data_IF_436854981987
#
_entry.id   IF_436854981987
#
_cell.length_a   1.000
_cell.length_b   1.000
_cell.length_c   1.000
_cell.angle_alpha   90.00
_cell.angle_beta   90.00
_cell.angle_gamma   90.00
#
_symmetry.space_group_name_H-M   'P 1'
#
loop_
_entity.id
_entity.type
_entity.pdbx_description
1 polymer ?
#
# COMPACT_ATOMS: atom_id res chain seq x y z
N UNK A 1 5.22 33.15 25.93
CA UNK A 1 7.17 32.59 26.12
C UNK A 1 7.45 31.03 25.48
N UNK A 2 8.17 31.78 24.60
CA UNK A 2 8.46 30.85 23.62
C UNK A 2 9.11 29.77 24.23
N UNK A 3 8.91 28.29 23.88
CA UNK A 3 9.71 26.74 24.38
C UNK A 3 10.21 26.77 22.29
N UNK A 4 11.00 27.11 22.07
CA UNK A 4 11.81 26.68 21.33
C UNK A 4 12.64 25.09 21.28
N UNK A 5 12.06 24.18 20.33
CA UNK A 5 12.71 22.87 20.10
C UNK A 5 13.77 22.78 19.47
N UNK A 6 15.67 22.49 20.52
CA UNK A 6 16.61 22.51 19.48
C UNK A 6 16.76 21.22 18.87
N UNK A 7 17.06 21.76 17.59
CA UNK A 7 17.33 20.57 16.60
C UNK A 7 18.97 20.17 16.79
N UNK A 8 18.82 18.74 16.88
CA UNK A 8 20.44 17.59 17.14
C UNK A 8 21.02 18.00 15.91
N UNK A 9 22.33 19.00 15.75
CA UNK A 9 22.89 18.52 14.42
C UNK A 9 23.57 17.43 13.70
N UNK A 10 23.31 15.89 14.55
CA UNK A 10 23.96 14.89 14.15
C UNK A 10 22.81 13.78 13.37
N UNK A 11 22.79 13.26 12.57
CA UNK A 11 21.41 12.68 11.88
C UNK A 11 21.71 11.21 12.11
N UNK A 12 20.85 10.95 13.55
CA UNK A 12 19.91 9.69 13.55
C UNK A 12 18.27 9.87 13.97
N UNK A 13 17.81 9.62 12.94
CA UNK A 13 16.38 9.72 12.76
C UNK A 13 16.09 8.26 14.02
N UNK A 14 15.37 8.95 15.16
CA UNK A 14 14.83 8.70 16.22
C UNK A 14 13.29 7.73 15.83
N UNK A 15 14.01 6.25 16.17
CA UNK A 15 12.79 5.05 15.71
C UNK A 15 11.66 5.16 16.18
N UNK A 16 10.47 5.28 15.72
CA UNK A 16 9.21 5.11 16.25
C UNK A 16 8.34 4.37 15.21
N UNK A 17 8.78 2.75 15.96
CA UNK A 17 8.06 1.56 15.03
C UNK A 17 6.64 1.74 14.23
N UNK A 18 7.02 1.26 13.22
CA UNK A 18 5.61 1.17 12.69
C UNK A 18 5.57 0.25 11.39
N UNK A 19 5.42 -1.35 11.85
CA UNK A 19 5.15 -2.15 10.34
C UNK A 19 3.89 -2.71 10.53
N UNK A 20 2.47 -2.07 9.18
CA UNK A 20 1.62 -2.48 8.53
C UNK A 20 1.90 -3.06 7.47
N UNK A 21 2.60 -4.32 7.07
CA UNK A 21 2.43 -4.81 5.59
C UNK A 21 3.74 -4.79 5.21
N UNK A 22 4.50 -5.58 4.81
CA UNK A 22 5.60 -4.98 4.09
C UNK A 22 5.19 -4.58 2.80
N UNK A 23 5.82 -2.88 2.68
CA UNK A 23 5.24 -2.08 2.10
C UNK A 23 4.86 -1.10 2.86
N UNK A 24 4.90 -0.29 4.12
CA UNK A 24 4.59 1.51 4.38
C UNK A 24 5.72 2.05 5.23
N UNK A 25 6.60 2.66 4.17
CA UNK A 25 7.40 3.90 4.38
C UNK A 25 6.18 4.71 5.75
N UNK A 26 7.30 5.01 6.65
CA UNK A 26 6.98 5.54 8.58
C UNK A 26 7.05 6.72 8.31
N UNK A 27 6.94 7.66 7.43
CA UNK A 27 7.09 8.86 7.19
C UNK A 27 6.16 9.52 6.26
N UNK A 28 5.12 8.56 5.22
CA UNK A 28 3.87 9.42 5.30
C UNK A 28 2.53 8.85 6.20
N UNK A 29 2.07 9.87 6.80
CA UNK A 29 0.74 9.65 6.71
C UNK A 29 0.15 9.36 5.29
N UNK A 30 -0.40 8.28 4.81
CA UNK A 30 -0.96 7.89 3.77
C UNK A 30 -2.56 9.18 4.18
N UNK A 31 -2.69 10.17 2.66
CA UNK A 31 -3.78 10.42 2.97
C UNK A 31 -5.01 9.42 2.88
N UNK A 32 -5.57 10.04 3.76
CA UNK A 32 -6.98 9.32 4.13
C UNK A 32 -7.35 8.09 3.23
N UNK A 33 -7.58 6.98 3.41
CA UNK A 33 -8.52 6.36 2.35
C UNK A 33 -9.93 7.09 2.58
N UNK A 34 -9.48 7.87 1.35
CA UNK A 34 -10.94 9.03 1.40
C UNK A 34 -11.75 8.21 0.33
N UNK A 35 -12.42 7.86 1.81
CA UNK A 35 -14.35 7.92 1.58
C UNK A 35 -14.15 8.82 0.69
N UNK A 36 -15.23 8.95 -0.48
CA UNK A 36 -15.34 10.00 -1.26
C UNK A 36 -14.51 11.27 -1.54
N UNK A 37 -14.02 11.70 -2.66
CA UNK A 37 -14.07 12.50 -3.58
C UNK A 37 -14.66 12.84 -5.24
N UNK A 38 -15.41 11.88 -5.05
CA UNK A 38 -16.47 12.32 -6.37
C UNK A 38 -17.04 13.77 -6.54
N UNK A 39 -16.94 14.82 -5.81
CA UNK A 39 -17.56 16.00 -6.00
C UNK A 39 -16.73 17.05 -6.97
N UNK A 40 -15.50 17.15 -6.78
CA UNK A 40 -14.50 18.25 -7.43
C UNK A 40 -13.64 17.67 -8.46
N UNK A 41 -14.09 16.54 -9.32
CA UNK A 41 -13.20 16.54 -10.11
C UNK A 41 -13.02 17.52 -11.67
N UNK A 42 -11.93 18.00 -11.83
CA UNK A 42 -11.75 18.74 -13.18
C UNK A 42 -12.52 18.08 -14.26
N UNK A 43 -13.55 19.14 -15.19
CA UNK A 43 -14.14 18.35 -16.16
C UNK A 43 -13.31 17.87 -17.49
N UNK A 44 -12.06 18.31 -17.48
CA UNK A 44 -10.79 17.82 -17.95
C UNK A 44 -10.47 16.09 -17.51
N UNK A 45 -10.15 15.81 -16.20
CA UNK A 45 -10.09 14.74 -16.02
C UNK A 45 -11.46 13.52 -15.63
N UNK A 46 -12.57 13.93 -15.89
CA UNK A 46 -13.71 12.81 -16.23
C UNK A 46 -13.77 13.16 -17.45
N UNK A 47 -13.65 13.94 -18.49
CA UNK A 47 -13.70 13.84 -19.94
C UNK A 47 -12.61 12.40 -20.25
N UNK A 48 -11.30 12.57 -19.45
CA UNK A 48 -10.35 11.76 -19.67
C UNK A 48 -10.49 10.45 -19.54
N UNK A 49 -11.28 10.32 -18.28
CA UNK A 49 -11.51 8.94 -17.76
C UNK A 49 -13.16 8.70 -18.70
N UNK A 50 -13.90 9.21 -18.80
CA UNK A 50 -15.02 9.24 -19.47
C UNK A 50 -14.97 8.65 -21.18
N UNK A 51 -14.07 9.46 -22.01
CA UNK A 51 -13.22 8.74 -23.36
C UNK A 51 -12.70 7.35 -23.32
N UNK A 52 -11.59 7.23 -22.13
CA UNK A 52 -10.76 6.20 -21.68
C UNK A 52 -12.04 4.74 -21.64
N UNK A 53 -13.18 4.49 -20.99
CA UNK A 53 -14.12 4.29 -20.60
C UNK A 53 -14.97 3.69 -21.63
N UNK A 54 -15.07 4.75 -22.77
CA UNK A 54 -16.07 4.47 -23.88
C UNK A 54 -15.54 3.50 -25.16
N UNK A 55 -13.88 4.20 -25.32
CA UNK A 55 -13.18 3.83 -26.54
C UNK A 55 -12.02 3.05 -25.66
N UNK A 56 -11.83 1.84 -25.57
CA UNK A 56 -10.76 1.23 -25.18
C UNK A 56 -9.41 1.54 -25.91
N UNK A 57 -9.25 1.19 -27.10
CA UNK A 57 -8.30 1.62 -27.94
C UNK A 57 -7.98 2.80 -28.37
N UNK A 58 -7.98 3.91 -27.71
CA UNK A 58 -8.11 5.41 -27.99
C UNK A 58 -6.91 5.75 -27.40
N UNK A 59 -5.78 6.28 -27.76
CA UNK A 59 -4.83 6.77 -27.34
C UNK A 59 -5.03 8.35 -26.82
N UNK A 60 -4.87 8.24 -25.90
CA UNK A 60 -5.14 10.05 -25.53
C UNK A 60 -3.95 10.73 -25.42
N UNK A 61 -4.04 11.53 -26.45
CA UNK A 61 -3.09 12.94 -26.64
C UNK A 61 -3.06 14.40 -25.88
N UNK A 62 -2.15 15.58 -26.51
CA UNK A 62 -2.01 15.77 -25.24
C UNK A 62 -2.11 16.21 -23.67
N UNK A 63 -1.86 15.45 -23.16
CA UNK A 63 -1.82 15.20 -21.75
C UNK A 63 -0.67 16.22 -20.95
N UNK A 64 0.31 16.30 -21.81
CA UNK A 64 1.23 17.14 -21.39
C UNK A 64 0.64 18.56 -20.83
N UNK A 65 -0.50 19.08 -21.82
CA UNK A 65 -0.83 20.36 -21.80
C UNK A 65 -1.72 20.36 -20.91
N UNK A 66 -2.56 18.83 -20.44
CA UNK A 66 -3.26 19.30 -19.09
C UNK A 66 -2.57 19.84 -17.84
N UNK A 67 -1.07 19.37 -17.66
CA UNK A 67 -0.34 20.02 -16.90
C UNK A 67 -0.27 21.73 -16.83
N UNK A 68 -1.69 21.78 -16.25
CA UNK A 68 -1.63 23.69 -16.16
C UNK A 68 -1.94 24.19 -15.12
N UNK A 69 -1.83 25.21 -14.86
CA UNK A 69 -2.13 26.41 -13.91
C UNK A 69 -3.27 25.33 -12.66
N UNK A 70 -4.46 25.57 -12.95
CA UNK A 70 -5.87 24.75 -12.42
C UNK A 70 -5.05 23.57 -11.72
N UNK A 71 -4.89 22.74 -12.87
CA UNK A 71 -4.39 20.98 -12.14
C UNK A 71 -3.66 21.10 -11.20
N UNK A 72 -2.69 21.58 -11.48
CA UNK A 72 -1.33 21.90 -10.42
C UNK A 72 -2.17 22.59 -9.12
N UNK A 73 -2.62 24.01 -9.28
CA UNK A 73 -3.24 23.98 -7.44
C UNK A 73 -4.31 23.21 -6.68
N UNK A 74 -4.66 22.50 -7.89
CA UNK A 74 -5.54 21.12 -6.80
C UNK A 74 -4.68 20.25 -6.49
N UNK A 75 -3.61 19.81 -6.87
CA UNK A 75 -2.46 18.65 -6.66
C UNK A 75 -2.16 19.41 -5.31
N UNK A 76 -1.39 20.67 -5.36
CA UNK A 76 -1.17 21.33 -3.89
C UNK A 76 -1.72 21.14 -2.90
N UNK A 77 -3.51 20.81 -3.14
CA UNK A 77 -4.35 20.37 -1.64
C UNK A 77 -4.22 19.69 -1.56
N UNK A 78 -3.75 17.89 -2.57
CA UNK A 78 -3.77 16.85 -1.52
C UNK A 78 -2.37 16.72 -1.46
N UNK A 79 -1.29 17.58 -1.95
CA UNK A 79 -0.09 17.17 -1.17
C UNK A 79 0.82 16.97 -0.02
N UNK A 80 1.13 15.80 0.45
CA UNK A 80 1.61 15.83 1.84
C UNK A 80 2.67 16.90 2.56
N UNK A 81 2.21 18.29 2.70
CA UNK A 81 3.47 18.83 2.99
C UNK A 81 4.51 18.89 3.98
N UNK A 82 3.72 17.96 5.28
CA UNK A 82 4.51 17.56 6.53
C UNK A 82 5.70 16.25 5.71
N UNK A 83 5.47 15.96 4.68
CA UNK A 83 6.69 15.51 4.33
C UNK A 83 7.97 15.61 3.67
N UNK A 84 9.56 15.13 4.52
CA UNK A 84 10.65 15.42 4.27
C UNK A 84 11.06 15.80 3.12
N UNK A 85 11.85 16.77 2.75
CA UNK A 85 12.65 17.70 1.90
C UNK A 85 13.28 16.61 1.09
N UNK A 86 13.63 17.18 0.04
CA UNK A 86 14.17 16.18 -1.03
C UNK A 86 15.86 17.28 -1.09
N UNK A 87 16.48 17.06 -2.36
CA UNK A 87 17.89 17.38 -2.11
C UNK A 87 18.31 18.52 -2.22
N UNK A 88 16.61 19.55 -2.56
CA UNK A 88 16.95 20.89 -2.46
C UNK A 88 16.28 21.81 -0.97
N UNK A 89 16.00 20.90 -0.58
CA UNK A 89 15.56 21.67 1.04
C UNK A 89 14.39 22.64 1.48
N UNK A 90 13.74 22.68 -0.06
CA UNK A 90 12.64 23.45 0.04
C UNK A 90 11.45 22.24 0.70
N UNK A 91 11.42 23.37 1.92
CA UNK A 91 9.69 22.51 2.32
C UNK A 91 8.55 23.32 1.49
N UNK A 92 7.35 22.41 2.02
CA UNK A 92 6.09 23.20 1.68
C UNK A 92 5.64 24.50 2.60
N UNK A 93 6.29 24.93 3.47
CA UNK A 93 6.01 25.99 3.89
C UNK A 93 6.56 27.03 3.39
N UNK A 94 7.54 26.68 2.91
CA UNK A 94 8.46 28.02 2.35
C UNK A 94 7.30 28.64 1.10
N UNK A 95 7.41 27.17 0.78
CA UNK A 95 6.48 27.56 -0.96
C UNK A 95 5.11 27.95 -1.07
N UNK A 96 4.42 27.91 0.41
CA UNK A 96 2.97 28.43 0.51
C UNK A 96 2.83 29.62 0.71
N UNK A 97 4.51 30.82 0.98
CA UNK A 97 4.43 31.91 1.04
C UNK A 97 4.01 33.06 -0.21
N UNK A 98 4.42 32.53 -1.08
CA UNK A 98 3.54 33.30 -3.11
C UNK A 98 3.39 32.04 -3.45
N UNK A 99 2.65 31.08 -3.15
CA UNK A 99 1.93 29.99 -3.46
C UNK A 99 1.27 30.23 -5.39
N UNK A 100 0.77 31.06 -5.32
CA UNK A 100 -0.28 31.78 -6.75
C UNK A 100 1.58 31.82 -7.98
N UNK A 101 2.17 32.63 -7.86
CA UNK A 101 3.10 33.20 -8.86
C UNK A 101 4.23 31.81 -8.46
N UNK A 102 4.07 31.10 -7.73
CA UNK A 102 4.85 29.61 -7.44
C UNK A 102 4.42 28.66 -8.82
N UNK A 103 3.14 28.61 -8.36
CA UNK A 103 2.26 27.81 -9.17
C UNK A 103 2.28 27.68 -11.36
N UNK A 104 2.22 29.82 -11.11
CA UNK A 104 1.96 30.29 -12.87
C UNK A 104 3.55 29.67 -13.16
N UNK A 105 4.39 30.06 -12.47
CA UNK A 105 6.19 29.86 -12.49
C UNK A 105 5.97 28.54 -12.96
N UNK A 106 5.74 27.56 -12.43
CA UNK A 106 6.11 25.89 -12.40
C UNK A 106 5.46 25.61 -13.88
N UNK A 107 3.90 26.17 -13.98
CA UNK A 107 3.03 25.72 -15.06
C UNK A 107 4.09 26.49 -16.41
N UNK A 108 4.25 27.49 -16.03
CA UNK A 108 5.02 28.18 -17.68
C UNK A 108 6.36 27.35 -17.82
N UNK A 109 7.03 26.80 -16.69
CA UNK A 109 8.53 26.41 -17.00
C UNK A 109 8.09 24.74 -17.80
N UNK A 110 6.56 23.82 -17.27
CA UNK A 110 6.57 23.19 -17.71
C UNK A 110 5.63 23.30 -19.42
N UNK A 111 5.22 24.26 -19.47
CA UNK A 111 4.42 24.45 -21.24
C UNK A 111 5.94 24.88 -21.85
N UNK A 112 6.98 25.72 -21.49
CA UNK A 112 7.86 25.85 -22.35
C UNK A 112 8.91 24.84 -22.14
N UNK A 113 8.75 23.76 -21.42
CA UNK A 113 9.75 22.34 -21.44
C UNK A 113 10.87 22.20 -20.96
N UNK A 114 11.21 23.67 -20.37
CA UNK A 114 12.38 23.86 -19.58
C UNK A 114 12.15 23.75 -18.20
N UNK A 115 11.09 22.72 -17.62
CA UNK A 115 11.37 22.10 -15.92
C UNK A 115 12.33 20.73 -16.31
N UNK A 116 13.21 20.69 -14.71
CA UNK A 116 14.11 19.64 -14.93
C UNK A 116 13.87 19.42 -13.63
N UNK A 117 13.86 17.62 -14.18
CA UNK A 117 13.48 16.81 -12.59
C UNK A 117 15.18 16.98 -11.67
N UNK A 118 14.78 16.78 -10.29
CA UNK A 118 15.97 16.85 -9.51
C UNK A 118 16.33 15.55 -9.15
N UNK A 119 17.67 15.47 -8.74
CA UNK A 119 18.11 14.63 -8.32
C UNK A 119 16.93 13.91 -7.10
N UNK A 120 16.99 12.70 -6.68
CA UNK A 120 16.16 12.15 -5.66
C UNK A 120 17.41 11.85 -4.48
N UNK A 121 16.74 12.10 -3.27
CA UNK A 121 17.38 12.11 -1.91
C UNK A 121 17.35 10.50 -1.26
N UNK A 122 18.23 9.40 -1.22
CA UNK A 122 18.33 8.90 -0.62
C UNK A 122 17.97 8.00 1.14
N UNK A 123 17.17 7.66 1.30
CA UNK A 123 17.16 7.63 2.92
C UNK A 123 16.83 6.12 3.21
N UNK A 124 17.31 5.58 4.87
CA UNK A 124 17.21 3.94 4.82
C UNK A 124 16.23 3.88 5.83
N UNK A 125 15.53 3.18 5.53
CA UNK A 125 14.46 2.48 6.53
C UNK A 125 14.79 0.95 6.85
N UNK A 126 14.60 1.16 8.44
CA UNK A 126 15.30 -0.54 8.76
C UNK A 126 14.13 -1.45 8.39
N UNK A 127 14.24 -2.44 8.43
CA UNK A 127 12.83 -3.36 8.35
C UNK A 127 13.49 -4.77 9.66
N UNK A 128 12.48 -4.80 10.24
CA UNK A 128 12.17 -6.24 11.13
C UNK A 128 13.19 -6.88 11.29
N UNK A 129 13.46 -8.05 9.97
CA UNK A 129 14.39 -8.52 9.70
C UNK A 129 15.51 -8.08 10.32
N UNK A 130 16.39 -6.87 10.06
CA UNK A 130 17.81 -6.49 10.08
C UNK A 130 18.28 -6.10 9.22
N UNK A 131 17.58 -6.41 7.82
CA UNK A 131 17.98 -4.87 6.51
C UNK A 131 17.22 -3.79 6.60
N UNK A 132 17.84 -2.94 5.43
CA UNK A 132 17.42 -1.70 5.24
C UNK A 132 16.17 -1.36 4.21
N UNK A 133 15.68 -0.59 4.26
CA UNK A 133 14.72 0.03 2.75
C UNK A 133 15.06 0.54 2.51
N UNK A 134 15.90 0.77 0.89
CA UNK A 134 16.15 2.32 0.35
C UNK A 134 14.95 3.43 0.01
N UNK A 135 14.95 4.55 0.05
CA UNK A 135 14.06 4.82 -0.21
C UNK A 135 14.54 6.11 -1.32
N UNK A 136 13.18 6.68 -2.00
CA UNK A 136 13.88 7.85 -2.69
C UNK A 136 12.73 9.17 -2.31
N UNK A 137 13.24 10.19 -2.07
CA UNK A 137 12.62 11.13 -1.44
C UNK A 137 12.65 12.18 -2.56
N UNK A 138 12.19 12.46 -3.53
CA UNK A 138 12.29 13.73 -4.50
C UNK A 138 11.78 14.91 -4.22
N UNK A 139 12.40 15.66 -4.89
CA UNK A 139 12.01 17.56 -4.70
C UNK A 139 10.28 17.83 -4.36
N UNK A 140 10.61 18.54 -4.01
CA UNK A 140 8.66 19.04 -3.30
C UNK A 140 8.02 19.48 -5.18
N UNK A 141 8.57 20.06 -5.86
CA UNK A 141 7.94 20.51 -7.41
C UNK A 141 8.27 19.27 -8.13
N UNK A 142 8.58 17.99 -7.50
CA UNK A 142 9.16 16.82 -8.64
C UNK A 142 7.56 15.87 -8.31
N UNK A 143 7.65 15.92 -6.78
CA UNK A 143 6.41 15.48 -5.93
C UNK A 143 4.75 15.94 -6.70
N UNK A 144 5.01 17.01 -6.49
CA UNK A 144 3.67 17.96 -7.11
C UNK A 144 3.49 17.55 -8.78
N UNK A 145 4.59 17.89 -9.81
CA UNK A 145 4.30 17.77 -10.67
C UNK A 145 4.13 15.87 -11.55
N UNK A 146 4.75 15.16 -10.20
CA UNK A 146 4.70 13.57 -10.08
C UNK A 146 3.12 13.31 -10.14
N UNK A 147 2.13 13.97 -8.54
CA UNK A 147 1.16 13.79 -8.64
C UNK A 147 -0.28 14.19 -9.45
N UNK A 148 0.17 15.48 -10.18
CA UNK A 148 -0.59 15.76 -11.48
C UNK A 148 -0.53 14.57 -13.09
N UNK A 149 0.48 14.13 -12.88
CA UNK A 149 0.65 13.20 -13.71
C UNK A 149 0.05 12.12 -13.01
N UNK A 150 0.24 10.95 -11.87
CA UNK A 150 -0.55 10.35 -11.11
C UNK A 150 -1.90 10.30 -11.52
N UNK A 151 -2.60 11.62 -11.41
CA UNK A 151 -4.07 12.02 -11.59
C UNK A 151 -4.58 11.74 -13.21
N UNK A 152 -3.44 11.95 -13.87
CA UNK A 152 -3.73 11.64 -15.36
C UNK A 152 -3.63 10.37 -15.82
N UNK A 153 -2.44 9.75 -15.53
CA UNK A 153 -2.42 8.35 -15.16
C UNK A 153 -3.49 7.99 -14.71
N UNK A 154 -3.94 8.08 -13.74
CA UNK A 154 -5.34 7.24 -12.97
C UNK A 154 -6.29 7.33 -13.91
N UNK A 155 -7.05 8.46 -14.36
CA UNK A 155 -7.81 9.22 -14.96
C UNK A 155 -8.19 7.75 -16.29
N UNK A 156 -6.71 7.29 -16.88
CA UNK A 156 -7.02 6.55 -17.68
C UNK A 156 -6.87 5.23 -17.59
N UNK A 157 -6.23 4.77 -16.91
CA UNK A 157 -5.73 3.08 -16.40
C UNK A 157 -6.81 2.69 -15.21
N UNK A 158 -7.70 3.22 -14.79
CA UNK A 158 -8.45 2.86 -13.58
C UNK A 158 -9.18 2.54 -14.50
N UNK A 159 -9.82 2.96 -15.60
CA UNK A 159 -10.78 2.32 -16.62
C UNK A 159 -10.86 0.84 -17.08
N UNK A 160 -9.07 0.66 -17.39
CA UNK A 160 -8.51 -0.58 -17.70
C UNK A 160 -8.12 -1.67 -16.65
N UNK A 161 -7.64 -1.12 -15.39
CA UNK A 161 -7.39 -2.28 -14.51
C UNK A 161 -8.29 -3.24 -14.34
N UNK A 162 -8.50 -4.67 -14.70
CA UNK A 162 -9.33 -5.68 -14.38
C UNK A 162 -9.24 -5.97 -12.58
N UNK A 163 -10.84 -5.88 -12.17
CA UNK A 163 -10.76 -6.18 -10.72
C UNK A 163 -10.41 -6.93 -10.22
N UNK A 164 -9.18 -7.83 -10.62
CA UNK A 164 -8.24 -8.98 -9.50
C UNK A 164 -6.98 -8.05 -9.34
N UNK A 165 -6.83 -6.77 -9.91
CA UNK A 165 -6.21 -5.80 -9.09
C UNK A 165 -6.80 -5.03 -7.96
N UNK A 166 -5.82 -4.82 -6.63
CA UNK A 166 -6.20 -4.05 -5.96
C UNK A 166 -5.19 -3.08 -4.96
N UNK A 167 -4.01 -3.35 -4.86
CA UNK A 167 -2.90 -2.21 -4.57
C UNK A 167 -3.35 -0.92 -5.35
N UNK A 168 -2.91 0.10 -4.42
CA UNK A 168 -2.71 1.29 -4.79
C UNK A 168 -3.91 2.01 -5.92
N UNK A 169 -4.98 1.21 -5.70
CA UNK A 169 -6.09 2.25 -6.49
C UNK A 169 -7.33 3.03 -5.24
N UNK A 170 -7.91 3.44 -6.30
CA UNK A 170 -9.06 4.20 -5.44
C UNK A 170 -10.09 2.91 -4.81
N UNK A 171 -10.73 3.51 -3.70
CA UNK A 171 -11.69 2.56 -3.05
C UNK A 171 -11.19 1.01 -3.37
N UNK A 172 -10.11 0.76 -3.07
CA UNK A 172 -9.60 -0.44 -2.99
C UNK A 172 -8.34 -1.30 -1.97
N UNK A 173 -8.66 -2.09 -1.01
CA UNK A 173 -7.66 -1.93 -0.10
C UNK A 173 -7.39 -3.85 0.30
N UNK A 174 -6.59 -3.33 1.26
CA UNK A 174 -5.82 -5.15 1.45
C UNK A 174 -7.19 -6.09 1.78
N UNK A 175 -7.77 -5.55 2.68
CA UNK A 175 -9.00 -6.20 3.61
C UNK A 175 -10.07 -6.06 2.03
N UNK A 176 -10.20 -5.63 1.36
CA UNK A 176 -11.17 -5.89 0.00
C UNK A 176 -10.80 -7.03 -1.11
N UNK A 177 -9.32 -7.25 -1.11
CA UNK A 177 -8.52 -8.00 -1.59
C UNK A 177 -8.55 -9.54 -0.89
N UNK A 178 -8.55 -9.41 0.48
CA UNK A 178 -8.71 -10.72 1.36
C UNK A 178 -9.96 -11.20 1.29
N UNK A 179 -11.08 -10.25 1.46
CA UNK A 179 -12.70 -10.37 1.36
C UNK A 179 -13.29 -11.28 0.40
N UNK A 180 -12.44 -10.66 -1.15
CA UNK A 180 -13.15 -11.38 -2.14
C UNK A 180 -12.48 -13.04 -2.30
N UNK A 181 -11.02 -12.75 -1.85
CA UNK A 181 -10.26 -13.66 -2.17
C UNK A 181 -11.00 -15.78 -1.04
N UNK A 182 -11.29 -14.58 0.19
CA UNK A 182 -11.96 -15.94 0.63
C UNK A 182 -14.18 -15.96 0.52
N UNK A 183 -14.14 -15.28 -0.47
CA UNK A 183 -15.39 -15.39 -0.94
C UNK A 183 -15.72 -16.33 -2.18
N UNK A 184 -14.28 -16.33 -2.77
CA UNK A 184 -14.39 -16.96 -4.17
C UNK A 184 -13.53 -18.59 -3.98
N UNK A 185 -12.92 -18.36 -2.15
CA UNK A 185 -12.64 -19.82 -1.96
C UNK A 185 -13.67 -20.25 -1.54
N UNK A 186 -14.53 -20.42 -0.76
CA UNK A 186 -16.00 -20.08 -0.34
C UNK A 186 -17.14 -21.06 -1.12
N UNK A 187 -17.19 -20.06 -2.52
CA UNK A 187 -17.66 -20.93 -3.17
C UNK A 187 -17.61 -21.25 -4.20
N UNK A 188 -16.34 -21.34 -4.69
CA UNK A 188 -15.93 -21.39 -6.16
C UNK A 188 -15.71 -23.04 -6.15
N UNK A 189 -15.04 -23.69 -7.01
CA UNK A 189 -14.86 -25.02 -7.11
C UNK A 189 -13.28 -24.83 -6.81
N UNK A 190 -12.44 -24.24 -6.34
CA UNK A 190 -10.78 -24.45 -5.39
C UNK A 190 -10.22 -25.11 -4.85
N UNK A 191 -9.23 -25.63 -5.17
CA UNK A 191 -8.61 -27.11 -3.91
C UNK A 191 -7.15 -26.82 -4.27
N UNK A 192 -6.34 -25.77 -4.76
CA UNK A 192 -5.32 -25.60 -4.94
C UNK A 192 -4.48 -24.24 -4.95
N UNK A 193 -3.46 -23.62 -4.42
CA UNK A 193 -3.05 -21.98 -4.61
C UNK A 193 -1.73 -21.73 -5.23
N UNK A 194 -1.35 -20.80 -5.14
CA UNK A 194 -0.22 -20.21 -6.22
C UNK A 194 0.39 -19.13 -4.87
N UNK A 195 1.20 -19.58 -3.88
CA UNK A 195 1.05 -17.88 -3.46
C UNK A 195 2.50 -17.18 -4.40
N UNK A 196 2.70 -16.61 -4.89
CA UNK A 196 3.94 -15.94 -5.64
C UNK A 196 4.40 -14.51 -5.38
N UNK A 197 5.76 -13.79 -5.28
CA UNK A 197 5.95 -12.79 -4.69
C UNK A 197 7.02 -12.08 -5.77
N UNK A 198 7.17 -11.30 -6.36
CA UNK A 198 8.15 -10.56 -7.19
C UNK A 198 9.65 -9.88 -6.29
N UNK A 199 10.96 -10.54 -6.90
CA UNK A 199 11.64 -10.43 -6.32
C UNK A 199 12.40 -8.83 -6.65
N UNK A 200 12.17 -7.78 -5.83
CA UNK A 200 12.68 -6.81 -5.45
C UNK A 200 12.07 -5.81 -6.74
N UNK A 201 10.87 -5.99 -7.11
CA UNK A 201 9.65 -5.49 -8.48
C UNK A 201 10.18 -4.05 -8.59
N UNK A 202 10.34 -3.08 -7.24
CA UNK A 202 10.46 -1.42 -7.62
C UNK A 202 12.03 -1.38 -8.19
N UNK A 203 12.83 -2.03 -8.06
CA UNK A 203 14.49 -2.01 -8.42
C UNK A 203 14.62 -3.01 -9.62
N UNK A 204 13.41 -3.79 -10.20
CA UNK A 204 13.89 -4.42 -11.03
C UNK A 204 12.89 -4.03 -12.55
N UNK A 205 12.15 -2.94 -12.37
CA UNK A 205 11.25 -2.37 -13.43
C UNK A 205 12.31 -1.80 -14.35
N UNK A 206 11.52 -2.59 -15.57
CA UNK A 206 12.55 -2.46 -17.11
C UNK A 206 12.38 -1.13 -17.29
N UNK A 207 12.68 0.08 -17.88
CA UNK A 207 12.29 1.84 -17.96
C UNK A 207 11.65 1.41 -19.35
N UNK A 208 12.18 0.62 -20.52
CA UNK A 208 11.84 0.47 -21.78
C UNK A 208 10.52 0.26 -21.63
N UNK A 209 10.36 -1.06 -20.87
CA UNK A 209 8.53 -1.69 -21.25
C UNK A 209 8.00 -0.83 -20.35
N UNK A 210 8.15 0.14 -19.62
CA UNK A 210 7.33 0.77 -18.20
C UNK A 210 6.83 1.47 -19.33
N UNK A 211 7.77 2.52 -20.37
CA UNK A 211 7.46 3.52 -21.34
C UNK A 211 6.25 2.80 -22.54
N UNK A 212 6.76 1.56 -23.10
CA UNK A 212 6.36 1.15 -24.16
C UNK A 212 4.49 0.51 -23.56
N UNK A 213 4.43 0.16 -22.64
CA UNK A 213 3.72 0.14 -21.88
C UNK A 213 2.38 1.24 -21.80
N UNK A 214 3.15 2.18 -21.44
CA UNK A 214 2.28 3.72 -21.29
C UNK A 214 2.11 4.26 -22.65
N UNK A 215 2.93 4.12 -23.35
CA UNK A 215 2.21 4.39 -24.95
C UNK A 215 1.51 3.51 -25.85
N UNK A 216 0.57 2.17 -25.34
CA UNK A 216 -0.49 1.72 -25.83
C UNK A 216 -1.57 2.27 -25.62
N UNK A 217 -1.76 3.50 -24.55
CA UNK A 217 -2.90 4.36 -24.20
C UNK A 217 -2.53 5.54 -24.38
N UNK A 218 -0.91 6.40 -24.74
CA UNK A 218 -1.23 7.39 -24.38
C UNK A 218 0.08 7.80 -25.91
N UNK A 219 -0.58 8.54 -26.69
CA UNK A 219 -0.25 9.35 -27.84
C UNK A 219 0.18 10.33 -27.60
N UNK A 220 1.01 11.08 -26.37
CA UNK A 220 1.86 11.90 -26.02
C UNK A 220 3.38 12.58 -26.02
N UNK A 221 4.24 12.33 -26.61
CA UNK A 221 5.67 12.20 -26.67
C UNK A 221 6.41 12.75 -25.36
N UNK A 222 6.10 14.41 -25.17
CA UNK A 222 6.35 14.96 -24.37
C UNK A 222 6.16 14.72 -23.01
N UNK A 223 4.54 14.27 -22.23
CA UNK A 223 4.24 13.44 -21.31
C UNK A 223 4.70 11.88 -20.94
N UNK A 224 4.92 11.24 -21.93
CA UNK A 224 6.01 9.77 -21.93
C UNK A 224 7.65 10.58 -21.48
N UNK A 225 8.37 11.66 -22.05
CA UNK A 225 9.71 12.23 -22.21
C UNK A 225 9.58 12.95 -20.60
N UNK A 226 8.65 13.10 -20.17
CA UNK A 226 8.42 13.63 -19.04
C UNK A 226 9.05 12.51 -17.78
N UNK A 227 8.14 11.47 -18.19
CA UNK A 227 7.78 10.18 -16.90
C UNK A 227 9.34 9.53 -17.11
N UNK A 228 9.76 9.86 -18.33
CA UNK A 228 11.55 9.19 -18.45
C UNK A 228 12.40 9.87 -18.07
N UNK A 229 12.20 11.91 -17.92
CA UNK A 229 13.13 12.52 -16.85
C UNK A 229 13.08 12.37 -15.51
N UNK A 230 12.14 11.57 -14.70
CA UNK A 230 12.11 10.75 -13.46
C UNK A 230 12.58 9.70 -13.61
N UNK A 231 12.51 8.68 -14.19
CA UNK A 231 13.18 7.19 -14.17
C UNK A 231 14.85 7.44 -14.28
N UNK A 232 15.21 8.49 -15.50
CA UNK A 232 16.80 8.75 -15.56
C UNK A 232 17.06 9.74 -14.55
N UNK A 233 16.89 10.13 -13.33
CA UNK A 233 16.93 11.09 -12.34
C UNK A 233 18.14 10.49 -11.68
N UNK A 234 19.07 10.60 -11.45
CA UNK A 234 20.01 10.49 -10.48
C UNK A 234 19.86 10.61 -8.97
N UNK A 235 20.17 9.26 -8.29
CA UNK A 235 19.63 9.21 -6.45
C UNK A 235 21.31 10.10 -6.23
N UNK A 236 21.20 10.63 -5.09
CA UNK A 236 21.90 11.41 -4.33
C UNK A 236 22.04 10.30 -2.54
N UNK A 237 22.99 9.42 -2.72
CA UNK A 237 22.95 8.59 -1.74
C UNK A 237 23.59 9.22 -0.59
N UNK A 238 23.45 8.55 0.67
CA UNK A 238 24.11 8.79 1.74
C UNK A 238 25.50 9.53 2.15
N UNK A 239 26.29 8.81 1.25
CA UNK A 239 27.77 9.03 1.39
C UNK A 239 28.17 10.07 -0.48
N UNK A 240 26.70 10.75 -0.22
CA UNK A 240 27.29 11.79 -1.76
C UNK A 240 27.57 11.61 -3.15
N UNK A 241 27.32 10.15 -3.28
CA UNK A 241 27.44 9.40 -4.84
C UNK A 241 26.29 9.37 -5.02
N UNK A 242 26.17 9.55 -6.55
CA UNK A 242 25.05 10.30 -7.61
C UNK A 242 25.23 8.33 -8.41
N UNK A 243 23.63 8.00 -7.69
CA UNK A 243 23.53 6.41 -8.56
C UNK A 243 23.17 6.91 -9.65
N UNK A 244 23.10 6.27 -10.98
CA UNK A 244 21.99 6.27 -12.21
C UNK A 244 21.62 5.16 -12.60
N UNK A 245 20.59 4.56 -11.39
CA UNK A 245 20.15 3.45 -11.88
C UNK A 245 19.50 2.51 -13.31
N UNK A 246 20.39 2.39 -13.84
CA UNK A 246 19.63 1.74 -15.53
C UNK A 246 18.30 0.64 -15.17
N UNK A 247 17.62 0.58 -14.27
CA UNK A 247 16.55 -0.52 -13.94
C UNK A 247 15.85 -0.08 -13.10
N UNK A 248 14.17 -0.39 -12.64
CA UNK A 248 14.05 0.16 -11.77
C UNK A 248 13.58 1.41 -10.97
N UNK A 249 13.24 2.18 -10.23
CA UNK A 249 12.46 3.25 -9.82
C UNK A 249 12.52 3.63 -7.87
N UNK A 250 13.39 4.85 -8.29
CA UNK A 250 13.57 5.06 -6.43
C UNK A 250 11.89 5.09 -5.96
N UNK A 251 12.10 4.31 -4.78
CA UNK A 251 11.03 3.94 -4.10
C UNK A 251 10.76 5.02 -2.81
N UNK A 252 9.45 5.93 -3.90
CA UNK A 252 9.25 7.36 -3.19
C UNK A 252 8.50 8.29 -3.58
N UNK A 253 8.40 8.56 -5.06
CA UNK A 253 7.55 8.62 -6.02
C UNK A 253 6.36 8.70 -6.26
N UNK A 254 5.87 9.49 -5.90
CA UNK A 254 3.62 9.69 -6.13
C UNK A 254 3.41 9.05 -7.29
N UNK A 255 4.27 9.13 -8.25
CA UNK A 255 3.54 8.53 -9.88
C UNK A 255 4.00 6.89 -9.55
N UNK A 256 4.98 6.46 -8.89
CA UNK A 256 5.60 5.05 -8.61
C UNK A 256 4.67 3.80 -8.58
N UNK A 257 3.31 4.19 -7.97
CA UNK A 257 2.04 2.75 -7.31
C UNK A 257 1.43 3.33 -8.74
N UNK A 258 1.26 4.03 -9.66
CA UNK A 258 -0.25 4.07 -10.75
C UNK A 258 0.81 2.81 -11.88
N UNK A 259 2.25 3.29 -11.79
CA UNK A 259 3.12 2.74 -13.12
C UNK A 259 2.84 1.50 -12.80
N UNK A 260 3.46 1.05 -11.77
CA UNK A 260 3.75 -0.24 -11.20
C UNK A 260 2.73 -0.93 -11.29
N UNK A 261 1.05 -0.51 -11.81
CA UNK A 261 0.19 -1.34 -11.89
C UNK A 261 0.33 -1.38 -13.25
N UNK A 262 0.28 -0.42 -14.05
CA UNK A 262 0.31 -0.32 -15.42
C UNK A 262 1.02 -1.51 -15.79
N UNK A 263 2.39 -1.34 -15.52
CA UNK A 263 3.06 -2.56 -15.66
C UNK A 263 2.88 -3.85 -15.68
N UNK A 264 2.02 -4.02 -14.03
CA UNK A 264 1.84 -5.26 -13.64
C UNK A 264 0.65 -6.06 -14.74
N UNK A 265 0.03 -4.62 -14.56
CA UNK A 265 -1.27 -5.11 -15.76
C UNK A 265 -1.09 -5.97 -17.18
N UNK A 266 -0.33 -5.27 -17.46
CA UNK A 266 0.13 -5.65 -18.85
C UNK A 266 0.83 -7.21 -18.87
N UNK A 267 1.91 -6.80 -18.04
CA UNK A 267 2.95 -8.47 -17.74
C UNK A 267 2.42 -9.32 -17.20
N UNK A 268 1.35 -9.27 -16.37
CA UNK A 268 0.96 -10.53 -15.81
C UNK A 268 -1.07 -10.29 -15.60
N UNK A 269 -1.90 -9.47 -14.89
CA UNK A 269 -2.90 -9.42 -15.48
C UNK A 269 -4.00 -9.66 -16.55
N UNK A 270 -3.35 -9.05 -17.43
CA UNK A 270 -3.87 -9.00 -18.87
C UNK A 270 -3.40 -10.66 -19.54
N UNK A 271 -2.25 -11.53 -19.17
CA UNK A 271 -2.00 -12.48 -19.76
C UNK A 271 -2.61 -13.69 -18.65
N UNK A 272 -2.81 -13.45 -17.32
CA UNK A 272 -3.43 -14.15 -17.01
C UNK A 272 -4.56 -14.52 -17.53
N UNK A 273 -5.68 -13.71 -17.28
CA UNK A 273 -6.92 -13.49 -18.16
C UNK A 273 -7.12 -13.92 -19.39
N UNK A 274 -5.78 -13.48 -20.30
CA UNK A 274 -5.92 -14.24 -21.50
C UNK A 274 -5.49 -15.27 -22.18
N UNK A 275 -4.57 -15.67 -21.24
CA UNK A 275 -3.86 -17.01 -21.65
C UNK A 275 -3.70 -18.29 -20.92
N UNK A 276 -3.82 -17.77 -19.44
CA UNK A 276 -3.66 -18.72 -18.46
C UNK A 276 -5.11 -19.55 -18.50
N UNK A 277 -5.99 -18.62 -17.94
CA UNK A 277 -7.13 -18.81 -17.63
C UNK A 277 -8.24 -19.46 -18.80
N UNK A 278 -8.24 -18.95 -20.26
CA UNK A 278 -8.61 -19.92 -21.09
C UNK A 278 -8.56 -21.34 -21.19
N UNK A 279 -6.35 -21.70 -20.96
CA UNK A 279 -6.11 -23.07 -21.03
C UNK A 279 -6.05 -24.02 -19.62
N UNK A 280 -7.08 -23.66 -18.63
CA UNK A 280 -7.01 -24.10 -17.08
C UNK A 280 -8.38 -25.14 -17.94
N UNK A 281 -8.19 -26.28 -17.14
CA UNK A 281 -9.58 -27.21 -17.55
C UNK A 281 -10.84 -26.74 -16.50
N UNK A 282 -10.63 -26.43 -15.06
CA UNK A 282 -11.41 -25.89 -14.17
C UNK A 282 -11.43 -24.41 -13.60
N UNK A 283 -11.71 -23.89 -12.73
CA UNK A 283 -11.88 -22.54 -11.96
C UNK A 283 -10.95 -21.82 -11.71
N UNK A 284 -10.42 -21.01 -12.22
CA UNK A 284 -8.82 -20.16 -11.26
C UNK A 284 -9.53 -18.93 -11.21
N UNK A 285 -8.71 -18.41 -10.31
CA UNK A 285 -8.84 -16.42 -9.92
C UNK A 285 -7.41 -16.25 -9.90
N UNK A 286 -7.00 -15.17 -10.04
CA UNK A 286 -6.32 -14.45 -9.86
C UNK A 286 -6.17 -13.01 -8.42
N UNK A 287 -5.81 -12.97 -7.77
CA UNK A 287 -5.94 -11.44 -7.09
C UNK A 287 -4.60 -11.18 -6.51
N UNK A 288 -4.44 -9.77 -6.81
CA UNK A 288 -3.05 -9.03 -7.17
C UNK A 288 -3.17 -8.33 -6.33
N UNK A 289 -2.02 -7.36 -5.55
CA UNK A 289 -1.91 -6.51 -4.33
C UNK A 289 -0.92 -5.90 -4.80
N UNK A 290 -0.76 -4.84 -5.52
CA UNK A 290 0.62 -4.61 -6.00
C UNK A 290 1.33 -5.60 -6.21
N UNK A 291 2.93 -5.61 -5.79
CA UNK A 291 3.52 -7.02 -6.19
C UNK A 291 3.23 -8.46 -6.10
N UNK A 292 2.75 -8.28 -4.44
CA UNK A 292 2.14 -9.47 -4.05
C UNK A 292 0.97 -10.20 -4.47
N UNK A 293 0.87 -11.41 -5.18
CA UNK A 293 -0.55 -11.87 -5.86
C UNK A 293 -0.83 -13.23 -5.66
N UNK A 294 -2.11 -14.20 -5.70
CA UNK A 294 -2.47 -15.38 -5.46
C UNK A 294 -3.07 -15.65 -6.48
N UNK A 295 -2.72 -16.61 -6.75
CA UNK A 295 -3.45 -17.34 -8.13
C UNK A 295 -4.40 -18.87 -7.42
N UNK A 296 -5.50 -18.96 -7.69
CA UNK A 296 -6.01 -20.28 -6.95
C UNK A 296 -6.83 -20.91 -8.06
N UNK A 297 -6.81 -22.45 -8.30
CA UNK A 297 -6.68 -23.24 -9.06
C UNK A 297 -8.13 -24.57 -8.58
N UNK A 298 -8.72 -25.14 -9.27
CA UNK A 298 -9.74 -26.17 -9.45
C UNK A 298 -8.74 -27.33 -9.67
N UNK A 299 -7.67 -27.56 -10.10
CA UNK A 299 -7.43 -28.68 -10.26
C UNK A 299 -5.47 -28.42 -10.20
N UNK A 300 -4.99 -29.70 -9.78
CA UNK A 300 -3.34 -29.51 -9.26
C UNK A 300 -2.58 -29.41 -10.24
N UNK A 301 -2.85 -29.73 -12.14
CA UNK A 301 -2.14 -30.21 -12.76
C UNK A 301 -1.98 -28.27 -13.48
N UNK A 302 -2.92 -27.94 -13.13
CA UNK A 302 -3.36 -26.06 -13.70
C UNK A 302 -2.48 -25.40 -13.17
N UNK A 303 -2.35 -25.29 -11.38
CA UNK A 303 -1.29 -24.86 -10.29
C UNK A 303 0.15 -25.38 -11.07
N UNK A 304 0.57 -26.53 -11.37
CA UNK A 304 1.80 -26.81 -11.27
C UNK A 304 1.96 -26.34 -12.71
N UNK A 305 1.15 -26.24 -13.76
CA UNK A 305 1.38 -25.94 -15.00
C UNK A 305 1.94 -24.23 -15.01
N UNK A 306 1.15 -23.53 -14.05
CA UNK A 306 1.50 -22.09 -13.52
C UNK A 306 2.72 -21.74 -13.05
N UNK A 307 2.60 -22.57 -12.15
CA UNK A 307 4.38 -22.56 -11.54
C UNK A 307 5.60 -22.13 -12.31
N UNK A 308 5.66 -23.23 -13.29
CA UNK A 308 6.67 -23.84 -14.27
C UNK A 308 6.41 -22.65 -15.18
N UNK A 309 5.02 -21.96 -15.67
CA UNK A 309 5.33 -21.07 -17.11
C UNK A 309 5.73 -19.18 -16.46
N UNK A 310 5.34 -19.10 -15.39
CA UNK A 310 5.53 -17.79 -14.57
C UNK A 310 6.56 -17.00 -14.19
N UNK A 311 7.84 -17.95 -13.85
CA UNK A 311 9.11 -17.08 -14.24
C UNK A 311 9.27 -16.73 -15.32
N UNK A 312 9.01 -17.95 -16.64
CA UNK A 312 9.63 -17.94 -18.21
C UNK A 312 8.38 -15.96 -18.28
N UNK A 313 7.55 -15.95 -18.30
CA UNK A 313 6.73 -14.70 -18.08
C UNK A 313 7.35 -13.93 -17.71
N UNK A 314 7.74 -13.63 -16.53
CA UNK A 314 8.25 -12.46 -15.38
C UNK A 314 9.83 -11.80 -16.41
N UNK A 315 10.63 -13.11 -16.43
CA UNK A 315 11.51 -12.56 -17.20
C UNK A 315 11.61 -12.23 -18.47
N UNK A 316 10.74 -12.04 -19.67
CA UNK A 316 10.66 -11.15 -20.62
C UNK A 316 9.84 -10.41 -20.37
N UNK A 317 9.52 -9.16 -18.66
CA UNK A 317 9.16 -7.75 -18.75
C UNK A 317 10.87 -7.69 -17.37
N UNK A 318 11.95 -8.40 -17.74
CA UNK A 318 12.92 -8.05 -16.85
C UNK A 318 12.18 -8.30 -15.12
N UNK A 319 11.46 -9.27 -14.89
CA UNK A 319 11.29 -9.13 -13.27
C UNK A 319 11.22 -11.19 -12.98
N UNK A 320 11.56 -11.16 -11.72
CA UNK A 320 12.00 -12.53 -11.40
C UNK A 320 10.90 -12.76 -10.04
N UNK A 321 10.71 -14.08 -10.22
CA UNK A 321 9.97 -14.42 -8.74
C UNK A 321 10.71 -14.50 -7.86
N UNK A 322 10.06 -14.86 -6.81
CA UNK A 322 11.45 -14.92 -5.59
C UNK A 322 10.77 -16.31 -5.06
N UNK A 323 11.74 -17.36 -5.43
CA UNK A 323 11.97 -18.52 -5.16
C UNK A 323 11.30 -19.14 -3.86
N UNK A 324 12.06 -18.40 -2.37
CA UNK A 324 11.92 -18.62 -1.50
C UNK A 324 10.29 -18.11 -0.87
N UNK A 325 9.56 -17.87 -1.48
CA UNK A 325 8.65 -17.00 -0.92
C UNK A 325 7.08 -17.86 -2.07
N UNK A 326 7.49 -18.52 -3.00
CA UNK A 326 6.86 -19.14 -4.60
C UNK A 326 6.62 -20.23 -4.23
N UNK A 327 4.94 -20.91 -3.54
CA UNK A 327 4.66 -21.90 -3.41
C UNK A 327 3.49 -22.81 -3.96
N UNK A 328 3.17 -23.97 -3.76
CA UNK A 328 2.37 -24.60 -4.48
C UNK A 328 1.55 -25.03 -2.77
N UNK A 329 0.12 -24.58 -2.89
CA UNK A 329 -0.42 -25.02 -1.29
C UNK A 329 -1.93 -25.65 -2.04
N UNK A 330 -1.48 -26.94 -1.09
CA UNK A 330 -3.22 -27.76 -1.30
C UNK A 330 -4.32 -27.05 -0.53
N UNK A 331 -5.25 -26.56 -1.02
CA UNK A 331 -6.68 -25.71 -0.15
C UNK A 331 -7.63 -26.56 -0.60
N UNK A 332 -8.23 -27.09 0.27
CA UNK A 332 -9.13 -28.01 -0.22
C UNK A 332 -10.50 -28.24 0.84
N UNK A 333 -11.44 -28.17 0.76
CA UNK A 333 -12.65 -27.86 1.79
C UNK A 333 -12.97 -29.62 2.18
N UNK A 334 -12.23 -30.61 1.60
CA UNK A 334 -12.43 -32.18 1.87
C UNK A 334 -11.18 -32.07 2.71
N UNK A 335 -10.19 -31.06 3.20
CA UNK A 335 -8.77 -31.44 3.98
C UNK A 335 -9.27 -30.25 5.03
N UNK A 336 -9.66 -29.72 6.17
CA UNK A 336 -10.29 -28.63 7.06
C UNK A 336 -9.18 -28.58 7.47
N UNK A 337 -8.44 -27.12 8.45
CA UNK A 337 -7.66 -27.34 9.53
C UNK A 337 -6.67 -26.21 8.87
N UNK A 338 -5.69 -25.61 10.01
CA UNK A 338 -4.69 -24.77 10.22
C UNK A 338 -3.28 -25.44 9.62
N UNK A 339 -2.73 -26.51 9.23
CA UNK A 339 -1.83 -27.05 8.92
C UNK A 339 -1.87 -26.65 7.19
N UNK A 340 -2.86 -26.64 6.58
CA UNK A 340 -3.39 -26.09 5.21
C UNK A 340 -3.64 -24.73 4.99
N UNK A 341 -3.07 -23.84 6.08
CA UNK A 341 -3.82 -22.53 5.56
C UNK A 341 -2.95 -21.60 4.57
N UNK A 342 -3.28 -20.87 4.01
CA UNK A 342 -3.17 -20.20 3.00
C UNK A 342 -2.85 -18.36 3.21
N UNK A 343 -1.33 -17.88 3.29
CA UNK A 343 -1.40 -16.84 4.15
C UNK A 343 -1.17 -15.29 2.75
N UNK A 344 -2.15 -14.72 3.09
CA UNK A 344 -1.95 -13.51 2.16
C UNK A 344 -2.12 -11.88 2.80
N UNK A 345 -1.24 -10.92 2.53
CA UNK A 345 -1.50 -9.42 2.92
C UNK A 345 -1.51 -9.52 4.45
N UNK A 346 -1.34 -10.75 4.98
CA UNK A 346 -1.18 -10.59 6.39
C UNK A 346 -2.07 -11.33 7.32
N UNK A 347 -3.19 -12.25 6.68
CA UNK A 347 -3.88 -12.89 7.06
C UNK A 347 -3.67 -14.27 6.65
N UNK A 348 -3.89 -15.27 7.34
CA UNK A 348 -4.25 -16.33 7.16
C UNK A 348 -5.88 -17.46 6.96
N UNK A 349 -5.92 -17.66 5.69
CA UNK A 349 -6.48 -18.47 5.43
C UNK A 349 -6.82 -20.12 5.47
N UNK A 350 -8.58 -20.27 6.12
CA UNK A 350 -8.03 -22.32 6.31
C UNK A 350 -9.86 -22.49 6.51
N UNK A 351 -9.70 -23.66 5.77
CA UNK A 351 -11.31 -24.36 6.06
C UNK A 351 -11.31 -24.94 7.61
N UNK A 352 -12.68 -24.42 8.19
CA UNK A 352 -13.01 -24.99 8.95
C UNK A 352 -14.43 -25.60 9.47
N UNK A 353 -15.05 -26.16 10.07
CA UNK A 353 -16.18 -26.36 10.54
C UNK A 353 -16.64 -25.24 11.48
N UNK A 354 -17.96 -25.10 11.31
CA UNK A 354 -18.85 -23.15 12.48
C UNK A 354 -19.10 -24.66 12.98
N UNK A 355 -20.19 -23.55 14.22
CA UNK A 355 -20.81 -24.29 15.19
C UNK A 355 -22.12 -25.40 14.70
N UNK A 356 -22.01 -25.22 13.39
CA UNK A 356 -23.69 -25.99 12.59
C UNK A 356 -22.74 -26.93 11.92
N UNK A 357 -21.14 -27.55 11.66
CA UNK A 357 -20.72 -28.38 11.07
C UNK A 357 -20.46 -28.06 9.80
N UNK A 358 -20.99 -26.35 9.31
CA UNK A 358 -20.87 -26.68 7.61
C UNK A 358 -19.05 -26.05 7.31
N UNK A 359 -19.11 -26.29 6.31
CA UNK A 359 -17.49 -25.96 6.15
C UNK A 359 -17.60 -24.16 5.71
N UNK A 360 -16.80 -23.56 6.49
CA UNK A 360 -16.14 -22.02 6.17
C UNK A 360 -15.17 -21.63 6.12
N UNK A 361 -14.56 -20.81 5.27
CA UNK A 361 -13.32 -20.52 5.17
C UNK A 361 -13.25 -19.21 5.82
N UNK A 362 -12.54 -19.50 6.98
CA UNK A 362 -12.00 -18.71 8.23
C UNK A 362 -11.13 -18.04 8.02
N UNK A 363 -10.98 -16.73 8.30
CA UNK A 363 -9.93 -15.63 8.10
C UNK A 363 -9.74 -15.09 10.04
N UNK A 364 -7.75 -15.19 9.53
CA UNK A 364 -7.26 -14.44 11.32
C UNK A 364 -5.59 -13.95 10.81
N UNK A 365 -5.75 -12.88 11.28
CA UNK A 365 -4.30 -12.53 11.55
C UNK A 365 -3.30 -13.23 11.33
N UNK A 366 -2.13 -13.44 10.64
CA UNK A 366 -1.15 -14.05 10.71
C UNK A 366 -0.53 -14.15 12.15
N UNK A 367 0.08 -15.44 12.59
CA UNK A 367 0.66 -15.55 14.02
C UNK A 367 1.84 -14.42 13.95
N UNK A 368 2.81 -14.10 13.21
CA UNK A 368 3.98 -13.69 13.23
C UNK A 368 3.83 -12.28 13.22
N UNK A 369 2.45 -11.58 12.53
CA UNK A 369 2.30 -10.48 12.76
C UNK A 369 1.61 -9.80 13.64
N UNK A 370 0.41 -11.02 13.95
CA UNK A 370 -0.52 -10.54 15.65
C UNK A 370 0.72 -10.73 16.61
N UNK A 371 2.12 -11.27 16.64
CA UNK A 371 3.04 -11.04 17.83
C UNK A 371 3.64 -9.92 17.57
N UNK A 372 4.27 -9.89 16.50
CA UNK A 372 4.79 -8.33 16.41
C UNK A 372 4.36 -7.11 16.65
N UNK A 373 2.53 -6.93 16.13
CA UNK A 373 1.86 -6.04 16.85
C UNK A 373 1.58 -6.34 18.09
N UNK A 374 1.57 -7.41 19.14
CA UNK A 374 1.37 -7.16 20.47
C UNK A 374 2.63 -6.75 20.83
N UNK A 375 3.75 -6.96 20.72
CA UNK A 375 5.42 -6.70 20.80
C UNK A 375 5.19 -4.91 21.00
N UNK A 376 5.04 -4.83 19.67
CA UNK A 376 5.12 -2.86 19.53
C UNK A 376 4.05 -2.43 20.27
N UNK A 377 3.09 -2.97 20.21
CA UNK A 377 2.24 -2.47 21.44
C UNK A 377 2.63 -2.33 22.97
N UNK A 378 3.54 -3.49 23.54
CA UNK A 378 3.76 -3.32 24.84
C UNK A 378 5.33 -2.46 24.41
N UNK A 379 5.82 -2.51 23.76
CA UNK A 379 7.13 -1.39 23.94
C UNK A 379 6.82 0.00 23.54
N UNK A 380 5.13 0.24 22.84
CA UNK A 380 5.06 1.53 23.17
C UNK A 380 4.54 2.11 24.88
N UNK A 381 3.71 0.94 25.29
CA UNK A 381 2.97 1.09 26.64
C UNK A 381 4.06 1.25 27.18
N UNK A 382 5.61 0.61 27.15
CA UNK A 382 6.98 0.61 28.64
C UNK A 382 7.56 2.23 28.30
N UNK A 383 7.54 2.80 26.66
CA UNK A 383 7.84 4.39 26.54
C UNK A 383 7.54 5.18 26.98
N UNK A 384 5.46 4.99 27.22
CA UNK A 384 4.67 6.17 26.96
C UNK A 384 4.28 5.99 28.93
N UNK A 385 4.59 4.94 29.61
CA UNK A 385 4.34 4.94 30.53
C UNK A 385 3.91 6.29 31.37
N UNK A 386 4.87 7.08 31.30
CA UNK A 386 4.91 8.86 31.83
C UNK A 386 4.13 9.68 31.66
N UNK A 387 3.24 9.03 30.36
CA UNK A 387 1.95 10.24 30.25
C UNK A 387 0.84 10.24 31.08
N UNK A 388 0.11 11.30 31.27
CA UNK A 388 -1.11 11.52 31.72
C UNK A 388 -2.30 10.45 31.78
N UNK A 389 -3.03 9.80 32.66
CA UNK A 389 -3.67 8.77 32.27
C UNK A 389 -4.65 8.94 31.28
N UNK A 390 -4.99 9.97 31.75
CA UNK A 390 -6.30 10.52 30.16
C UNK A 390 -5.42 10.30 28.63
N UNK A 391 -4.30 11.16 28.73
CA UNK A 391 -3.88 10.89 27.33
C UNK A 391 -3.47 9.66 27.09
N UNK A 392 -2.38 9.07 28.16
CA UNK A 392 -2.37 7.49 27.66
C UNK A 392 -3.32 7.19 27.13
N UNK A 393 -4.53 6.49 27.90
CA UNK A 393 -5.59 5.72 27.34
C UNK A 393 -6.56 6.69 26.22
N UNK A 394 -6.40 7.79 25.80
CA UNK A 394 -6.25 8.66 24.52
C UNK A 394 -5.66 7.97 23.13
N UNK A 395 -4.48 8.15 23.45
CA UNK A 395 -3.33 7.24 22.59
C UNK A 395 -3.21 5.77 22.30
N UNK A 396 -3.66 5.14 23.57
CA UNK A 396 -3.64 4.03 23.35
C UNK A 396 -5.02 3.62 22.55
N UNK A 397 -6.20 3.97 22.78
CA UNK A 397 -7.47 4.10 21.87
C UNK A 397 -7.14 4.23 20.27
N UNK A 398 -6.10 5.37 20.00
CA UNK A 398 -5.92 5.51 18.70
C UNK A 398 -5.10 4.68 18.31
N UNK A 399 -4.28 4.06 18.58
CA UNK A 399 -4.17 2.14 18.61
C UNK A 399 -4.42 1.08 18.31
N UNK A 400 -5.10 1.15 19.26
CA UNK A 400 -6.55 0.01 19.11
C UNK A 400 -7.22 0.19 17.93
N UNK A 401 -7.79 1.37 17.72
CA UNK A 401 -8.89 1.75 16.47
C UNK A 401 -7.91 1.17 15.59
N UNK A 402 -6.60 1.73 15.43
CA UNK A 402 -5.69 1.54 14.02
C UNK A 402 -5.80 -0.08 13.65
N UNK A 403 -5.35 -1.00 15.07
CA UNK A 403 -5.56 -1.93 14.42
C UNK A 403 -6.86 -2.79 14.43
N UNK A 404 -7.99 -2.11 14.32
CA UNK A 404 -9.17 -2.71 14.14
C UNK A 404 -9.46 -2.41 13.18
N UNK A 405 -9.07 -1.14 12.36
CA UNK A 405 -9.31 -0.68 11.17
C UNK A 405 -8.72 -1.45 9.82
N UNK A 406 -6.91 -2.05 10.65
CA UNK A 406 -6.13 -3.08 8.92
C UNK A 406 -6.61 -4.26 9.18
N UNK A 407 -7.14 -4.90 10.99
CA UNK A 407 -7.17 -6.33 10.81
C UNK A 407 -8.77 -6.89 11.14
N UNK A 408 -9.65 -5.90 10.99
CA UNK A 408 -11.05 -6.06 11.54
C UNK A 408 -11.68 -6.83 10.33
N UNK A 409 -11.76 -7.79 9.91
CA UNK A 409 -12.31 -9.12 8.70
C UNK A 409 -13.99 -9.79 9.94
N UNK A 410 -14.25 -10.09 9.21
CA UNK A 410 -15.62 -11.32 9.66
C UNK A 410 -14.30 -12.69 10.04
N UNK A 411 -15.12 -13.57 11.22
CA UNK A 411 -14.43 -14.40 11.35
C UNK A 411 -12.59 -14.10 11.96
N UNK A 412 -11.98 -12.84 12.22
CA UNK A 412 -10.80 -13.01 12.80
C UNK A 412 -10.78 -12.35 14.21
N UNK A 413 -12.59 -12.24 14.61
CA UNK A 413 -12.40 -11.84 16.27
C UNK A 413 -11.79 -12.32 17.38
N UNK A 414 -11.18 -13.59 17.10
CA UNK A 414 -10.51 -14.43 18.30
C UNK A 414 -9.30 -13.86 17.93
N UNK A 415 -8.58 -12.71 17.07
CA UNK A 415 -7.17 -12.61 17.33
C UNK A 415 -7.65 -10.98 17.51
N UNK A 416 -8.14 -10.03 16.88
CA UNK A 416 -8.60 -8.86 18.20
C UNK A 416 -8.80 -8.94 19.30
N UNK A 417 -9.11 -9.93 19.36
CA UNK A 417 -9.68 -10.27 21.20
C UNK A 417 -8.69 -10.09 22.09
N UNK A 418 -7.81 -11.05 21.32
CA UNK A 418 -6.43 -11.80 21.95
C UNK A 418 -5.30 -10.33 21.76
N UNK A 419 -5.25 -9.73 20.68
CA UNK A 419 -4.59 -8.48 20.68
C UNK A 419 -4.96 -7.57 21.64
N UNK A 420 -6.46 -7.25 21.92
CA UNK A 420 -6.80 -6.06 23.10
C UNK A 420 -6.85 -6.71 24.14
N UNK A 421 -7.18 -7.75 25.00
CA UNK A 421 -6.44 -8.21 26.24
C UNK A 421 -5.33 -8.25 26.68
N UNK A 422 -4.54 -8.61 25.73
CA UNK A 422 -3.31 -8.48 26.10
C UNK A 422 -2.69 -7.32 25.82
N UNK A 423 -3.06 -6.18 25.26
CA UNK A 423 -2.98 -4.81 25.24
C UNK A 423 -3.47 -4.27 26.67
N UNK A 424 -4.80 -4.60 26.99
CA UNK A 424 -5.21 -4.10 28.62
C UNK A 424 -4.33 -4.33 29.47
N UNK A 425 -4.56 -5.93 29.18
CA UNK A 425 -3.80 -6.53 30.85
C UNK A 425 -2.06 -5.92 30.65
N UNK A 426 -1.30 -5.57 29.69
CA UNK A 426 -0.25 -4.81 29.19
C UNK A 426 -0.51 -3.67 30.19
N UNK A 427 -0.89 -2.75 29.49
CA UNK A 427 -1.45 -1.29 30.12
C UNK A 427 -1.67 -1.60 31.60
N UNK A 428 -2.66 -2.25 31.99
CA UNK A 428 -2.75 -2.43 33.72
C UNK A 428 -1.48 -2.58 34.22
N UNK A 429 -0.52 -3.59 33.80
CA UNK A 429 0.34 -4.25 34.76
C UNK A 429 1.60 -3.09 34.84
N UNK A 430 1.60 -1.81 33.41
CA UNK A 430 2.81 -0.86 33.44
C UNK A 430 2.26 0.45 34.14
N UNK A 431 1.22 0.93 33.57
CA UNK A 431 0.52 1.53 35.02
C UNK A 431 0.63 1.23 36.51
N UNK A 432 0.42 0.16 36.69
CA UNK A 432 0.54 -0.03 38.10
C UNK A 432 1.83 -0.26 38.67
N UNK A 433 2.57 -0.07 37.61
CA UNK A 433 4.25 -0.50 37.91
C UNK A 433 4.89 1.47 38.04
N UNK A 434 4.10 2.55 37.46
CA UNK A 434 4.34 3.79 37.49
C UNK A 434 4.98 3.97 38.98
N UNK A 435 5.71 3.96 39.99
CA UNK A 435 6.55 4.15 41.00
C UNK A 435 5.71 6.18 41.51
N UNK A 436 5.46 6.14 42.70
CA UNK A 436 5.37 7.32 43.60
C UNK A 436 3.79 7.25 44.31
N UNK A 437 3.22 8.05 45.35
CA UNK A 437 2.52 7.68 45.95
C UNK A 437 0.74 7.64 45.59
N UNK A 438 1.20 7.23 44.53
CA UNK A 438 -0.45 7.25 43.89
C UNK A 438 -0.89 5.63 43.85
N UNK A 439 -2.14 5.43 44.81
CA UNK A 439 -2.83 4.34 44.78
C UNK A 439 -2.65 3.30 43.56
N UNK A 440 -2.49 2.13 43.45
CA UNK A 440 -2.47 1.33 42.38
C UNK A 440 -3.92 0.86 41.81
N UNK A 441 -4.33 0.58 40.77
CA UNK A 441 -5.37 0.56 40.07
C UNK A 441 -6.13 -1.37 40.52
N UNK A 442 -7.03 -1.45 41.45
CA UNK A 442 -7.19 -2.76 41.43
C UNK A 442 -8.12 -2.84 39.57
N UNK A 443 -8.64 -3.86 39.34
CA UNK A 443 -8.76 -4.77 38.06
C UNK A 443 -10.25 -3.80 37.71
N UNK A 444 -11.30 -3.63 38.77
CA UNK A 444 -12.22 -3.27 38.34
C UNK A 444 -12.47 -1.68 38.33
N UNK A 445 -11.28 -0.92 39.19
CA UNK A 445 -11.17 1.08 38.77
C UNK A 445 -10.86 0.91 37.30
N UNK A 446 -9.83 -0.28 37.13
CA UNK A 446 -9.28 0.34 35.66
C UNK A 446 -10.19 -0.03 34.17
N UNK A 447 -10.86 -0.62 34.24
CA UNK A 447 -11.91 -1.29 33.71
C UNK A 447 -13.18 -0.18 33.73
N UNK A 448 -13.57 0.24 34.59
CA UNK A 448 -14.51 1.49 34.76
C UNK A 448 -13.96 2.95 34.11
N UNK A 449 -12.55 2.61 34.39
CA UNK A 449 -12.09 3.86 33.74
C UNK A 449 -11.62 4.20 32.48
N UNK A 450 -11.34 2.43 31.94
CA UNK A 450 -11.14 2.60 29.87
C UNK A 450 -12.84 2.90 29.98
N UNK A 451 -14.00 2.24 30.29
CA UNK A 451 -15.23 2.32 29.93
C UNK A 451 -15.73 3.82 30.10
N UNK A 452 -15.48 4.51 31.08
CA UNK A 452 -15.28 6.32 31.27
C UNK A 452 -15.13 6.75 30.36
N UNK A 453 -13.76 6.14 29.37
CA UNK A 453 -13.16 7.29 28.63
C UNK A 453 -13.89 6.50 26.98
N UNK A 454 -14.33 5.88 26.75
CA UNK A 454 -14.86 4.88 25.95
C UNK A 454 -13.97 4.41 24.81
N UNK A 455 -13.43 3.63 25.36
CA UNK A 455 -11.86 2.53 24.68
C UNK A 455 -12.73 1.74 23.70
N UNK A 456 -12.22 1.68 22.75
CA UNK A 456 -12.75 0.88 22.01
C UNK A 456 -12.44 -0.50 22.16
N UNK A 457 -13.78 -0.99 22.12
CA UNK A 457 -13.95 -2.58 21.60
C UNK A 457 -13.68 -3.29 20.18
N UNK A 458 -12.68 -4.36 20.54
CA UNK A 458 -12.94 -5.28 19.51
C UNK A 458 -13.96 -5.60 18.42
N UNK A 459 -13.75 -4.78 16.65
CA UNK A 459 -14.74 -4.69 16.11
C UNK A 459 -14.86 -5.21 14.45
N UNK A 460 -15.22 -5.76 14.01
CA UNK A 460 -15.08 -5.52 12.35
C UNK A 460 -14.96 -4.20 12.07
N UNK A 461 -14.59 -4.39 10.72
CA UNK A 461 -14.96 -2.57 10.25
C UNK A 461 -14.61 -3.49 8.89
N UNK A 462 -15.03 -4.46 7.82
CA UNK A 462 -15.08 -4.20 6.72
C UNK A 462 -16.51 -3.40 6.03
N UNK A 463 -15.86 -2.88 5.13
CA UNK A 463 -17.62 -2.24 4.23
C UNK A 463 -18.00 -3.59 3.67
N UNK A 464 -19.59 -3.01 3.95
CA UNK A 464 -20.42 -3.74 2.56
C UNK A 464 -20.20 -3.22 2.01
N UNK A 465 -19.80 -4.58 0.57
CA UNK A 465 -19.11 -4.36 -0.50
C UNK A 465 -19.96 -5.66 -0.94
N UNK A 466 -20.16 -5.64 -2.24
CA UNK A 466 -20.75 -7.53 -3.41
C UNK A 466 -19.74 -7.33 -3.62
N UNK A 467 -19.13 -8.95 -2.85
CA UNK A 467 -17.60 -9.73 -3.33
C UNK A 467 -17.89 -9.76 -4.91
N UNK A 468 -16.36 -9.29 -5.44
CA UNK A 468 -16.14 -9.58 -6.46
C UNK A 468 -16.36 -11.40 -6.76
N UNK A 469 -16.76 -11.29 -7.63
CA UNK A 469 -17.20 -13.21 -8.41
C UNK A 469 -16.00 -12.94 -9.16
N UNK A 470 -15.25 -13.87 -9.36
CA UNK A 470 -14.10 -13.90 -10.35
C UNK A 470 -14.55 -15.76 -11.01
N UNK A 471 -15.54 -15.53 -11.98
CA UNK A 471 -16.20 -16.55 -12.71
C UNK A 471 -14.94 -17.35 -13.98
#
# INVERSE_FOLDING_TARGET
MSYQAEYSEHGKAVYMGKDLTEVRSPQRKLMPDTVGLEQHEQTSLRGIARRAQTCKDHRVRDLYRCLDGPLLHRCWRDLNKRAASGVDDVTGQAYEQDLTASIESLAERLKTKRYRAKRVRRCYIPKENGGERPLGIPALEDQWVQLACAKLLGAIYEQDFLPVSYGYRPGRGAKDAVGDLGFNLQYGKIGHGVEADIKGFFDTIDHDWRLEMLSLRIDDRAFLNLIRKWLKAGILDTDGQVLHPVTGTPQGGIVSPIRANVYLHYALDLWFERRVKPRCGGQVILIRYADDFVCAFQYPHDAERFYRVLPKRLHKFGLQVAPEKTRILRFSRFHPGLPRRFAFLGFELYWRPDWRGELRVMKRTARKKLQSAKRRMKEWIRANRHLRGRQFVLELNRKLVGHYNDFGLRSNEQSLNSFYTGTIQCAFKWLNRRGGKRSSFNWAQFSAALEKLKVALPRTTERRREPVAFV
#
